data_IF_917525433825
#
_entry.id   IF_917525433825
#
_cell.length_a   1.000
_cell.length_b   1.000
_cell.length_c   1.000
_cell.angle_alpha   90.00
_cell.angle_beta   90.00
_cell.angle_gamma   90.00
#
_symmetry.space_group_name_H-M   'P 1'
#
loop_
_entity.id
_entity.type
_entity.pdbx_description
1 polymer ?
#
# COMPACT_ATOMS: atom_id res chain seq x y z
N UNK A 1 4.46 -21.22 6.05
CA UNK A 1 5.29 -20.19 5.07
C UNK A 1 4.03 -20.28 3.94
N UNK A 2 3.16 -19.04 4.60
CA UNK A 2 2.26 -18.49 3.45
C UNK A 2 2.71 -17.58 2.48
N UNK A 3 2.73 -18.18 0.96
CA UNK A 3 3.05 -17.08 -0.19
C UNK A 3 2.39 -15.89 -0.29
N UNK A 4 3.17 -14.94 -0.04
CA UNK A 4 2.29 -13.74 0.05
C UNK A 4 2.40 -13.45 -1.28
N UNK A 5 1.20 -12.46 -1.91
CA UNK A 5 0.96 -11.96 -3.13
C UNK A 5 1.96 -11.10 -3.33
N UNK A 6 3.04 -11.47 -4.90
CA UNK A 6 3.94 -10.70 -4.94
C UNK A 6 2.95 -9.82 -6.62
N UNK A 7 3.53 -8.70 -6.35
CA UNK A 7 3.19 -7.91 -7.41
C UNK A 7 3.93 -8.28 -8.82
N UNK A 8 2.63 -8.00 -9.74
CA UNK A 8 3.66 -9.09 -11.17
C UNK A 8 4.96 -7.91 -11.58
N UNK A 9 5.40 -8.62 -12.25
CA UNK A 9 7.15 -8.10 -12.39
C UNK A 9 8.41 -7.08 -11.52
N UNK A 10 7.33 -7.22 -10.29
CA UNK A 10 7.78 -6.57 -9.07
C UNK A 10 7.87 -7.57 -8.37
N UNK A 11 9.76 -8.20 -7.70
CA UNK A 11 9.47 -8.73 -6.82
C UNK A 11 9.58 -8.06 -5.24
N UNK A 12 8.47 -7.37 -5.35
CA UNK A 12 7.80 -6.30 -3.94
C UNK A 12 6.23 -7.41 -3.97
N UNK A 13 6.10 -7.39 -2.58
CA UNK A 13 4.97 -8.16 -1.85
C UNK A 13 4.42 -6.71 -1.67
N UNK A 14 2.61 -7.11 -2.04
CA UNK A 14 1.64 -6.06 -1.30
C UNK A 14 1.71 -5.78 -0.14
N UNK A 15 2.47 -6.41 0.95
CA UNK A 15 3.01 -5.87 2.41
C UNK A 15 3.89 -4.74 1.88
N UNK A 16 4.92 -5.29 1.30
CA UNK A 16 6.08 -3.97 1.27
C UNK A 16 5.66 -3.17 0.08
N UNK A 17 4.62 -2.72 -0.78
CA UNK A 17 4.24 -1.74 -0.77
C UNK A 17 3.39 -1.03 -0.35
N UNK A 18 2.44 -1.40 0.29
CA UNK A 18 1.96 -0.64 1.82
C UNK A 18 2.71 -0.04 2.23
N UNK A 19 3.89 -1.06 2.98
CA UNK A 19 4.64 -0.24 4.01
C UNK A 19 5.89 1.17 2.92
N UNK A 20 5.92 0.89 1.89
CA UNK A 20 6.26 1.93 1.05
C UNK A 20 5.56 3.19 0.95
N UNK A 21 4.67 2.86 1.01
CA UNK A 21 3.24 4.14 0.86
C UNK A 21 3.55 4.66 2.17
N UNK A 22 3.47 3.92 3.30
CA UNK A 22 3.41 4.34 4.54
C UNK A 22 4.42 5.12 4.87
N UNK A 23 5.79 4.81 4.44
CA UNK A 23 7.24 5.28 4.57
C UNK A 23 7.68 6.85 4.01
N UNK A 24 7.15 6.51 2.91
CA UNK A 24 7.47 8.02 2.11
C UNK A 24 6.12 8.56 1.52
N UNK A 25 5.82 10.45 2.59
CA UNK A 25 5.37 11.26 2.57
C UNK A 25 4.64 11.69 0.87
N UNK A 26 5.63 11.62 0.23
CA UNK A 26 5.99 12.06 -0.97
C UNK A 26 5.84 11.01 -2.54
N UNK A 27 4.67 11.07 -3.03
CA UNK A 27 4.71 10.57 -3.77
C UNK A 27 5.29 10.16 -5.03
N UNK A 28 6.31 11.35 -5.03
CA UNK A 28 6.87 11.63 -6.57
C UNK A 28 8.59 11.32 -5.81
N UNK A 29 9.09 11.22 -4.83
CA UNK A 29 10.12 10.71 -3.95
C UNK A 29 10.18 8.97 -4.14
N UNK A 30 9.04 8.51 -4.01
CA UNK A 30 8.42 6.67 -4.03
C UNK A 30 8.76 6.68 -5.51
N UNK A 31 8.77 6.90 -6.53
CA UNK A 31 8.58 6.70 -8.01
C UNK A 31 10.06 7.42 -8.56
N UNK A 32 10.52 7.72 -7.79
CA UNK A 32 12.48 8.09 -8.38
C UNK A 32 12.87 6.74 -7.77
N UNK A 33 12.84 6.56 -6.42
CA UNK A 33 13.67 5.45 -6.20
C UNK A 33 13.12 3.82 -6.55
N UNK A 34 11.52 3.94 -6.96
CA UNK A 34 11.06 2.57 -7.55
C UNK A 34 10.10 3.00 -9.01
N UNK A 35 10.56 3.55 -9.70
CA UNK A 35 10.33 3.81 -11.25
C UNK A 35 9.65 2.42 -11.61
N UNK A 36 10.08 1.22 -11.34
CA UNK A 36 9.13 0.75 -11.58
C UNK A 36 7.71 0.28 -11.39
N UNK A 37 7.65 0.51 -10.23
CA UNK A 37 5.99 0.27 -8.85
C UNK A 37 5.36 1.46 -10.02
N UNK A 38 4.33 0.73 -10.93
CA UNK A 38 3.02 1.75 -11.32
C UNK A 38 2.36 2.55 -10.19
N UNK A 39 1.37 2.70 -10.63
CA UNK A 39 0.11 3.79 -10.06
C UNK A 39 -1.04 2.21 -9.60
N UNK A 40 -1.25 1.67 -10.84
CA UNK A 40 -2.19 0.66 -10.84
C UNK A 40 -1.41 -0.36 -10.31
N UNK A 41 -0.23 -0.69 -9.78
CA UNK A 41 0.28 -1.95 -8.95
C UNK A 41 0.10 -1.19 -7.46
N UNK A 42 0.11 -0.10 -7.40
CA UNK A 42 -0.40 0.29 -5.72
C UNK A 42 -1.93 0.62 -5.94
N UNK A 43 -2.60 0.97 -6.40
CA UNK A 43 -4.33 0.29 -6.83
C UNK A 43 -4.38 -1.26 -6.56
N UNK A 44 -3.82 -1.84 -6.81
CA UNK A 44 -4.34 -3.26 -6.73
C UNK A 44 -3.70 -3.68 -5.43
N UNK A 45 -2.68 -3.30 -4.94
CA UNK A 45 -2.23 -3.63 -3.85
C UNK A 45 -3.07 -3.32 -2.78
N UNK A 46 -3.45 -1.95 -2.81
CA UNK A 46 -4.24 -1.56 -1.89
C UNK A 46 -5.79 -2.37 -1.34
N UNK A 47 -6.38 -2.56 -3.02
CA UNK A 47 -7.59 -3.38 -3.21
C UNK A 47 -7.30 -4.81 -2.38
N UNK A 48 -6.41 -5.86 -2.94
CA UNK A 48 -6.11 -7.08 -1.98
C UNK A 48 -6.11 -6.53 -0.60
N UNK A 49 -5.02 -5.30 -0.09
CA UNK A 49 -5.44 -5.43 1.43
C UNK A 49 -6.73 -5.25 1.81
N UNK A 50 -7.94 -4.17 1.56
CA UNK A 50 -9.10 -4.53 1.72
C UNK A 50 -9.49 -5.08 1.90
N UNK A 51 -9.71 -6.18 0.54
CA UNK A 51 -10.14 -7.52 0.44
C UNK A 51 -9.72 -8.47 1.49
N UNK A 52 -8.35 -8.28 2.07
CA UNK A 52 -7.99 -9.73 2.63
C UNK A 52 -8.02 -9.52 4.13
N UNK A 53 -9.03 -8.27 4.65
CA UNK A 53 -9.39 -8.13 6.02
C UNK A 53 -7.66 -7.59 7.34
N UNK A 54 -6.58 -7.01 6.14
CA UNK A 54 -5.01 -7.25 6.20
C UNK A 54 -5.23 -5.87 7.79
N UNK A 55 -5.37 -6.55 8.69
CA UNK A 55 -5.36 -6.18 9.84
C UNK A 55 -4.23 -5.66 10.97
N UNK A 56 -3.76 -4.96 10.13
CA UNK A 56 -2.50 -3.54 11.23
C UNK A 56 -3.01 -2.64 10.79
N UNK A 57 -4.18 -1.88 11.16
CA UNK A 57 -5.06 -0.90 11.01
C UNK A 57 -3.94 0.22 12.02
N UNK A 58 -3.24 0.32 12.04
CA UNK A 58 -2.31 1.69 12.36
C UNK A 58 -2.86 2.79 12.19
N UNK A 59 -4.75 4.00 12.36
CA UNK A 59 -4.81 4.80 11.99
C UNK A 59 -4.09 5.82 13.25
N UNK A 60 -3.32 6.72 12.84
CA UNK A 60 -3.33 7.74 13.25
C UNK A 60 -4.48 9.02 13.51
N UNK A 61 -5.38 8.68 14.68
CA UNK A 61 -6.78 9.33 14.79
C UNK A 61 -6.77 10.24 14.50
N UNK A 62 -6.34 11.63 14.02
CA UNK A 62 -6.27 12.71 13.68
C UNK A 62 -6.78 13.23 12.55
N UNK A 63 -7.14 11.73 11.61
CA UNK A 63 -7.76 12.47 10.24
C UNK A 63 -8.68 11.84 9.59
N UNK A 64 -9.44 10.87 10.67
CA UNK A 64 -10.86 10.27 9.72
C UNK A 64 -11.62 10.79 10.58
N UNK A 65 -11.89 12.12 9.87
CA UNK A 65 -13.38 12.52 9.89
C UNK A 65 -14.25 12.03 9.37
N UNK A 66 -14.69 11.28 10.63
CA UNK A 66 -16.48 10.60 9.72
C UNK A 66 -16.94 11.80 9.23
N UNK A 67 -17.28 11.87 8.29
CA UNK A 67 -19.02 12.36 7.76
C UNK A 67 -20.08 11.63 8.21
N UNK A 68 -20.51 12.16 9.59
CA UNK A 68 -21.85 11.82 9.76
C UNK A 68 -22.76 11.99 8.90
N UNK A 69 -23.38 11.22 8.42
CA UNK A 69 -24.49 11.24 7.94
C UNK A 69 -25.65 10.93 9.41
#
# INVERSE_FOLDING_TARGET
MARQPCIRNLRLTVRRVIELLATYEDRNELRQEFPELEDEDIRQALLFALETNFSKTVIRSDTITRKRE
#
